data_IF_728633738384
#
_entry.id   IF_728633738384
#
_cell.length_a   1.000
_cell.length_b   1.000
_cell.length_c   1.000
_cell.angle_alpha   90.00
_cell.angle_beta   90.00
_cell.angle_gamma   90.00
#
_symmetry.space_group_name_H-M   'P 1'
#
loop_
_entity.id
_entity.type
_entity.pdbx_description
1 polymer ?
#
# COMPACT_ATOMS: atom_id res chain seq x y z
N UNK A 1 10.63 23.75 11.22
CA UNK A 1 9.74 23.23 10.06
C UNK A 1 10.59 22.40 9.18
N UNK A 2 11.60 22.93 8.40
CA UNK A 2 12.30 22.45 7.84
C UNK A 2 12.34 21.16 7.61
N UNK A 3 12.58 20.13 8.18
CA UNK A 3 12.26 19.00 7.93
C UNK A 3 11.17 18.09 8.30
N UNK A 4 10.07 19.04 8.11
CA UNK A 4 8.59 18.56 7.97
C UNK A 4 8.51 18.27 6.44
N UNK A 5 8.98 19.70 6.04
CA UNK A 5 8.19 19.56 4.40
C UNK A 5 9.38 18.46 3.36
N UNK A 6 10.18 17.98 3.85
CA UNK A 6 11.04 16.86 3.12
C UNK A 6 10.23 15.72 3.17
N UNK A 7 9.53 15.28 4.37
CA UNK A 7 8.52 13.84 4.01
C UNK A 7 6.95 14.32 3.88
N UNK A 8 6.52 15.00 3.91
CA UNK A 8 5.39 15.58 3.52
C UNK A 8 5.33 15.51 1.40
N UNK A 9 6.80 15.61 1.08
CA UNK A 9 6.79 15.15 -0.53
C UNK A 9 7.43 14.12 -0.66
N UNK A 10 7.46 13.50 0.44
CA UNK A 10 8.06 11.60 0.48
C UNK A 10 6.83 10.98 0.06
N UNK A 11 5.60 11.38 0.57
CA UNK A 11 4.25 10.74 0.88
C UNK A 11 3.14 10.78 -0.27
N UNK A 12 3.79 11.88 -0.86
CA UNK A 12 3.04 11.69 -1.98
C UNK A 12 2.48 10.38 -2.73
N UNK A 13 3.75 10.24 -3.55
CA UNK A 13 3.67 8.82 -4.76
C UNK A 13 3.06 8.04 -3.71
N UNK A 14 3.13 7.93 -2.43
CA UNK A 14 2.50 6.72 -1.59
C UNK A 14 1.15 6.80 -2.02
N UNK A 15 0.50 8.26 -1.57
CA UNK A 15 -0.52 8.61 -1.21
C UNK A 15 -1.61 7.93 -2.53
N UNK A 16 -0.70 8.60 -3.05
CA UNK A 16 -1.40 8.12 -5.06
C UNK A 16 -1.73 6.75 -5.21
N UNK A 17 0.01 6.17 -5.05
CA UNK A 17 -0.68 4.28 -4.74
C UNK A 17 -1.56 3.74 -4.02
N UNK A 18 -1.84 4.46 -2.99
CA UNK A 18 -2.62 3.58 -2.12
C UNK A 18 -4.14 3.80 -2.73
N UNK A 19 -4.42 5.69 -3.00
CA UNK A 19 -5.71 5.44 -4.09
C UNK A 19 -5.77 5.07 -4.77
N UNK A 20 -4.84 4.21 -5.51
CA UNK A 20 -5.00 3.15 -7.20
C UNK A 20 -5.01 1.97 -6.48
N UNK A 21 -4.97 1.48 -5.29
CA UNK A 21 -5.33 0.29 -4.72
C UNK A 21 -6.36 0.55 -4.53
N UNK A 22 -6.94 1.83 -3.73
CA UNK A 22 -8.55 1.24 -3.13
C UNK A 22 -9.31 1.10 -4.81
N UNK A 23 -8.90 1.92 -5.46
CA UNK A 23 -9.92 1.53 -6.58
C UNK A 23 -9.48 0.18 -7.20
N UNK A 24 -8.66 -0.10 -7.41
CA UNK A 24 -8.24 -1.77 -7.96
C UNK A 24 -9.21 -2.49 -7.13
N UNK A 25 -9.17 -2.51 -5.37
CA UNK A 25 -9.82 -3.13 -4.46
C UNK A 25 -11.51 -3.01 -4.91
N UNK A 26 -11.76 -1.60 -5.10
CA UNK A 26 -13.39 -1.98 -4.99
C UNK A 26 -13.81 -2.35 -6.56
N UNK A 27 -12.89 -1.96 -7.39
CA UNK A 27 -13.34 -2.81 -8.77
C UNK A 27 -13.60 -4.13 -8.74
N UNK A 28 -13.04 -5.10 -7.61
CA UNK A 28 -13.06 -6.57 -7.29
C UNK A 28 -14.46 -6.48 -6.32
N UNK A 29 -14.34 -5.47 -5.42
CA UNK A 29 -15.52 -5.92 -4.91
C UNK A 29 -16.78 -5.68 -5.35
N UNK A 30 -17.13 -4.85 -6.48
CA UNK A 30 -18.34 -4.45 -7.43
C UNK A 30 -18.31 -5.07 -8.27
N UNK A 31 -17.05 -6.27 -8.49
CA UNK A 31 -17.10 -7.48 -9.65
C UNK A 31 -17.22 -6.29 -11.26
N UNK A 32 -16.31 -5.12 -11.23
CA UNK A 32 -16.16 -4.79 -12.27
C UNK A 32 -15.58 -5.34 -13.81
N UNK A 33 -15.65 -5.42 -14.68
CA UNK A 33 -15.50 -6.28 -15.81
C UNK A 33 -14.10 -5.46 -15.84
N UNK A 34 -13.48 -4.88 -16.06
CA UNK A 34 -12.13 -4.15 -15.27
C UNK A 34 -11.16 -4.62 -14.75
N UNK A 35 -11.52 -4.67 -13.17
CA UNK A 35 -10.77 -5.05 -12.54
C UNK A 35 -10.55 -6.94 -12.56
N UNK A 36 -11.63 -7.83 -13.58
CA UNK A 36 -11.04 -9.34 -13.47
C UNK A 36 -9.70 -9.60 -14.16
N UNK A 37 -8.65 -8.53 -14.98
CA UNK A 37 -7.41 -8.73 -15.41
C UNK A 37 -6.46 -8.21 -14.47
N UNK A 38 -6.54 -7.45 -13.90
CA UNK A 38 -6.43 -6.79 -12.79
C UNK A 38 -5.91 -7.42 -11.11
N UNK A 39 -6.64 -8.66 -11.02
CA UNK A 39 -6.52 -9.29 -9.77
C UNK A 39 -6.62 -10.49 -9.43
N UNK A 40 -6.17 -11.15 -8.77
CA UNK A 40 -6.17 -12.86 -8.42
C UNK A 40 -5.52 -13.52 -10.16
N UNK A 41 -4.38 -12.73 -10.31
CA UNK A 41 -4.19 -13.59 -11.44
C UNK A 41 -4.64 -13.48 -13.21
N UNK A 42 -5.40 -12.68 -13.01
CA UNK A 42 -6.67 -12.14 -14.17
C UNK A 42 -7.34 -13.76 -14.47
N UNK A 43 -7.44 -14.88 -13.50
CA UNK A 43 -8.23 -15.76 -13.71
C UNK A 43 -9.36 -15.99 -13.77
N UNK A 44 -10.18 -14.89 -13.43
CA UNK A 44 -11.91 -14.97 -12.80
C UNK A 44 -12.11 -13.84 -13.69
N UNK A 45 -13.25 -14.06 -14.43
CA UNK A 45 -14.34 -13.80 -15.76
C UNK A 45 -15.26 -12.85 -14.53
N UNK A 46 -15.49 -13.44 -13.32
CA UNK A 46 -16.82 -12.95 -12.84
C UNK A 46 -16.00 -13.75 -11.10
N UNK A 47 -15.95 -12.91 -10.16
CA UNK A 47 -15.56 -12.90 -9.05
C UNK A 47 -16.36 -13.78 -7.83
N UNK A 48 -15.91 -14.61 -7.20
CA UNK A 48 -16.50 -15.64 -6.38
C UNK A 48 -16.96 -14.48 -5.60
N UNK A 49 -17.98 -14.91 -4.55
CA UNK A 49 -18.35 -14.25 -3.33
C UNK A 49 -17.51 -13.63 -2.15
N UNK A 50 -16.41 -14.97 -2.07
CA UNK A 50 -15.99 -15.17 -1.09
C UNK A 50 -14.77 -14.16 -1.25
N UNK A 51 -13.50 -13.86 -2.75
CA UNK A 51 -13.04 -12.67 -2.78
C UNK A 51 -13.48 -12.10 -2.88
N UNK A 52 -14.68 -11.60 -3.35
CA UNK A 52 -15.39 -10.02 -3.16
C UNK A 52 -15.16 -9.45 -1.44
N UNK A 53 -15.72 -10.72 -0.73
CA UNK A 53 -16.01 -10.19 0.37
C UNK A 53 -14.45 -10.26 1.30
N UNK A 54 -13.54 -10.74 0.41
CA UNK A 54 -11.94 -10.30 1.05
C UNK A 54 -11.36 -9.53 0.77
N UNK A 55 -11.33 -8.93 -0.35
CA UNK A 55 -11.32 -7.41 -1.09
C UNK A 55 -11.92 -6.38 -0.64
N UNK A 56 -13.58 -6.71 0.30
CA UNK A 56 -13.63 -5.79 0.98
C UNK A 56 -13.10 -5.05 1.82
N UNK A 57 -12.73 -6.32 2.81
CA UNK A 57 -11.98 -6.00 4.61
C UNK A 57 -10.73 -5.23 3.90
N UNK A 58 -10.11 -5.65 2.87
CA UNK A 58 -8.79 -4.88 2.29
C UNK A 58 -8.77 -3.43 1.50
N UNK A 59 -10.18 -3.19 1.32
CA UNK A 59 -10.24 -1.77 0.69
C UNK A 59 -10.51 -0.67 2.16
N UNK A 60 -10.95 -1.58 3.10
CA UNK A 60 -11.21 -1.05 4.26
C UNK A 60 -9.78 -0.51 5.08
N UNK A 61 -8.94 -1.92 5.62
CA UNK A 61 -7.27 -1.48 5.90
C UNK A 61 -7.06 -0.86 4.87
N UNK A 62 -6.66 -0.87 3.63
CA UNK A 62 -6.32 0.06 2.55
C UNK A 62 -6.51 1.38 2.49
N UNK A 63 -7.95 1.97 2.85
CA UNK A 63 -8.67 3.21 3.42
C UNK A 63 -7.74 3.73 4.58
N UNK A 64 -7.80 2.93 5.66
CA UNK A 64 -7.22 3.35 7.07
C UNK A 64 -6.02 3.93 6.39
N UNK A 65 -4.99 3.05 5.79
CA UNK A 65 -3.35 3.14 5.22
C UNK A 65 -3.22 4.47 4.89
N UNK A 66 -3.80 4.63 4.58
CA UNK A 66 -4.23 6.43 3.84
C UNK A 66 -3.79 7.95 4.75
N UNK A 67 -4.64 7.58 5.76
CA UNK A 67 -4.98 7.99 7.60
C UNK A 67 -3.89 8.14 7.75
N UNK A 68 -3.68 6.75 8.13
CA UNK A 68 -2.52 6.33 8.97
C UNK A 68 -0.91 6.57 8.47
N UNK A 69 -0.74 6.78 7.03
CA UNK A 69 0.55 7.30 6.40
C UNK A 69 0.75 8.84 6.41
N UNK A 70 -0.80 9.90 6.72
CA UNK A 70 -0.88 11.06 6.77
C UNK A 70 0.12 11.04 8.35
N UNK A 71 -0.57 10.18 9.01
CA UNK A 71 -0.15 10.71 10.70
C UNK A 71 1.08 10.41 10.98
N UNK A 72 1.90 9.41 10.58
CA UNK A 72 2.91 9.25 10.74
C UNK A 72 3.68 10.14 10.53
N UNK A 73 3.60 11.42 9.72
CA UNK A 73 3.90 12.40 9.09
C UNK A 73 4.11 13.65 9.75
N UNK A 74 2.59 14.01 10.45
CA UNK A 74 2.14 14.81 11.17
C UNK A 74 2.31 15.04 12.64
N UNK A 75 2.78 13.55 13.18
CA UNK A 75 2.91 13.91 14.72
C UNK A 75 4.22 12.85 14.80
N UNK A 76 4.61 13.13 16.50
CA UNK A 76 5.68 13.01 17.05
C UNK A 76 5.44 11.15 16.85
N UNK A 77 6.46 10.63 16.23
CA UNK A 77 6.21 8.84 15.77
C UNK A 77 6.96 8.16 16.82
N UNK A 78 5.97 7.32 18.05
CA UNK A 78 6.14 6.42 18.57
C UNK A 78 7.30 5.07 18.03
N UNK A 79 8.04 4.58 19.13
CA UNK A 79 8.45 3.01 18.69
C UNK A 79 7.85 2.26 18.23
N UNK A 80 6.06 2.13 18.58
CA UNK A 80 5.53 1.19 18.12
C UNK A 80 5.15 1.41 16.80
N UNK A 81 4.73 2.69 16.53
CA UNK A 81 4.32 3.38 14.75
C UNK A 81 5.34 2.87 14.04
N UNK A 82 6.94 3.06 14.64
CA UNK A 82 8.13 2.67 13.70
C UNK A 82 8.07 1.03 13.41
N UNK A 83 7.51 0.28 14.48
CA UNK A 83 7.89 -1.20 14.12
C UNK A 83 6.63 -1.36 13.37
N UNK A 84 5.24 -0.92 13.36
CA UNK A 84 4.20 -1.05 12.46
C UNK A 84 4.42 -1.06 11.11
N UNK A 85 5.04 0.23 10.92
CA UNK A 85 5.36 0.90 9.29
C UNK A 85 6.07 0.41 8.83
N UNK A 86 7.56 -0.85 9.40
CA UNK A 86 8.33 -1.94 9.04
C UNK A 86 7.44 -3.01 8.62
N UNK A 87 6.56 -3.66 9.72
CA UNK A 87 5.51 -4.29 9.30
C UNK A 87 5.10 -4.60 7.68
N UNK A 88 4.46 -2.86 7.73
CA UNK A 88 3.72 -2.79 6.31
C UNK A 88 4.46 -2.61 5.35
N UNK A 89 5.81 -2.33 5.84
CA UNK A 89 6.67 -1.85 4.03
C UNK A 89 7.13 -3.44 3.88
N UNK A 90 7.74 -4.39 4.89
CA UNK A 90 7.55 -6.15 4.36
C UNK A 90 6.38 -6.59 3.69
N UNK A 91 4.93 -6.11 4.04
CA UNK A 91 4.28 -6.74 3.62
C UNK A 91 3.54 -6.22 1.92
N UNK A 92 4.21 -5.18 2.00
CA UNK A 92 3.76 -4.51 0.66
C UNK A 92 5.33 -4.66 -0.24
N UNK A 93 6.03 -5.38 0.44
CA UNK A 93 7.11 -6.15 -0.44
C UNK A 93 7.12 -7.44 -0.99
N UNK A 94 6.27 -7.98 0.21
CA UNK A 94 5.85 -9.44 -0.52
C UNK A 94 4.46 -8.78 -1.39
N UNK A 95 3.67 -8.25 -1.53
CA UNK A 95 2.69 -7.94 -2.10
C UNK A 95 3.43 -7.29 -3.80
N UNK A 96 4.65 -6.57 -3.79
CA UNK A 96 5.39 -6.49 -5.07
C UNK A 96 5.65 -7.73 -5.48
N UNK A 97 5.91 -8.50 -5.28
CA UNK A 97 7.14 -9.61 -5.45
C UNK A 97 5.79 -10.78 -6.14
N UNK A 98 4.76 -10.45 -5.42
CA UNK A 98 3.29 -11.63 -5.68
C UNK A 98 2.66 -11.20 -7.11
N UNK A 99 2.91 -9.30 -7.18
CA UNK A 99 2.41 -8.78 -8.48
C UNK A 99 3.22 -9.24 -9.26
N UNK A 100 4.13 -9.02 -9.07
CA UNK A 100 5.74 -8.94 -10.44
C UNK A 100 5.21 -10.30 -10.92
N UNK A 101 5.20 -11.44 -10.35
CA UNK A 101 5.50 -12.90 -10.73
C UNK A 101 3.58 -13.43 -11.40
N UNK A 102 2.26 -12.08 -11.26
CA UNK A 102 1.46 -12.69 -11.91
C UNK A 102 1.80 -13.28 -12.84
N UNK A 103 0.72 -14.18 -13.79
CA UNK A 103 0.15 -14.14 -15.07
C UNK A 103 -0.56 -13.90 -15.80
N UNK A 104 -0.89 -12.34 -15.32
CA UNK A 104 -1.63 -11.13 -15.80
C UNK A 104 -0.48 -10.10 -15.88
N UNK A 105 -0.44 -9.57 -17.29
CA UNK A 105 0.43 -8.30 -17.27
C UNK A 105 -0.06 -6.99 -16.93
N UNK A 106 -1.50 -6.87 -16.60
CA UNK A 106 -2.21 -6.07 -15.85
C UNK A 106 -1.90 -6.02 -14.64
N UNK A 107 -1.85 -7.27 -14.14
CA UNK A 107 -2.03 -6.99 -12.44
C UNK A 107 -0.32 -6.93 -12.44
N UNK A 108 0.69 -7.43 -12.77
CA UNK A 108 2.19 -6.72 -12.97
C UNK A 108 2.15 -5.53 -12.75
N UNK A 109 1.37 -4.40 -13.28
CA UNK A 109 1.63 -3.03 -13.20
C UNK A 109 1.59 -2.25 -11.66
N UNK A 110 0.05 -3.21 -10.92
CA UNK A 110 0.37 -3.09 -9.70
C UNK A 110 1.40 -3.36 -8.75
N UNK A 111 2.91 -3.62 -9.08
CA UNK A 111 3.73 -3.99 -8.71
C UNK A 111 4.03 -2.58 -8.57
N UNK A 112 4.24 -1.62 -9.58
CA UNK A 112 4.85 -0.69 -9.38
C UNK A 112 4.33 0.45 -8.09
N UNK A 113 2.96 0.34 -7.64
CA UNK A 113 2.52 1.06 -6.84
C UNK A 113 3.05 0.49 -5.69
N UNK A 114 2.60 -0.78 -5.27
CA UNK A 114 2.53 -1.74 -4.10
C UNK A 114 4.05 -1.27 -4.04
N UNK A 115 5.04 -1.20 -5.32
CA UNK A 115 7.15 -1.13 -4.67
C UNK A 115 6.96 0.41 -3.80
N UNK A 116 6.67 1.12 -4.33
CA UNK A 116 6.44 2.96 -3.81
C UNK A 116 5.75 2.98 -2.32
N UNK A 117 4.86 2.39 -2.10
CA UNK A 117 4.34 2.26 -0.60
C UNK A 117 5.05 1.38 0.36
N UNK A 118 5.70 0.01 -0.24
CA UNK A 118 6.70 -0.47 0.67
C UNK A 118 7.93 0.43 1.00
N UNK A 119 8.46 0.99 0.04
CA UNK A 119 9.67 1.87 -0.04
C UNK A 119 9.24 3.18 0.98
N UNK A 120 8.24 3.55 1.01
CA UNK A 120 7.50 4.70 1.77
C UNK A 120 7.54 4.32 3.10
N UNK A 121 6.63 3.09 3.71
CA UNK A 121 6.49 2.56 4.84
C UNK A 121 8.16 2.17 5.73
N UNK A 122 9.30 1.72 4.65
CA UNK A 122 10.62 1.17 4.85
C UNK A 122 11.55 2.68 5.32
N UNK A 123 11.16 3.73 4.74
CA UNK A 123 12.08 4.44 4.75
C UNK A 123 11.79 5.50 5.83
N UNK A 124 10.31 5.35 6.21
CA UNK A 124 9.63 6.07 7.31
C UNK A 124 10.11 5.14 8.92
N UNK A 125 10.04 3.92 8.44
CA UNK A 125 11.04 3.15 9.92
C UNK A 125 12.25 2.89 10.02
N UNK A 126 12.64 3.35 9.20
CA UNK A 126 14.53 3.64 9.28
C UNK A 126 14.82 5.01 10.03
N UNK A 127 13.95 5.81 9.67
CA UNK A 127 14.16 6.74 10.52
C UNK A 127 14.44 7.06 11.81
N UNK A 128 13.18 6.82 12.55
CA UNK A 128 13.53 6.32 13.86
C UNK A 128 14.82 5.39 14.40
N UNK A 129 15.58 5.35 13.81
CA UNK A 129 16.48 4.40 14.06
C UNK A 129 17.66 5.73 13.98
N UNK A 130 17.86 6.03 13.26
CA UNK A 130 18.75 7.32 13.30
C UNK A 130 19.46 7.48 14.63
N UNK A 131 20.82 7.37 14.73
CA UNK A 131 21.55 8.05 16.24
C UNK A 131 20.42 9.29 16.32
N UNK A 132 20.52 9.52 17.80
CA UNK A 132 19.82 10.71 18.03
C UNK A 132 21.03 11.51 17.90
N UNK A 133 21.87 12.60 17.67
CA UNK A 133 22.92 13.51 17.75
C UNK A 133 22.52 13.98 18.95
N UNK A 134 23.48 13.49 20.04
CA UNK A 134 24.11 13.73 21.20
C UNK A 134 24.49 15.06 21.59
#
# INVERSE_FOLDING_TARGET
>A
MRKYNRYFKLIWPAQLALIYNVIILLGVVSNQSWAHSRAVGGQYTDFPVMIRIIYFFMTIGTAVLIFYLRNLVNVSVSAQDLKFARYLGWLFIVSTILQLISRSPQEQWNGIPAAIIAMTFILIARRGQAPKAS
#
